data_IF_478870102932
#
_entry.id   IF_478870102932
#
_cell.length_a   1.000
_cell.length_b   1.000
_cell.length_c   1.000
_cell.angle_alpha   90.00
_cell.angle_beta   90.00
_cell.angle_gamma   90.00
#
_symmetry.space_group_name_H-M   'P 1'
#
loop_
_entity.id
_entity.type
_entity.pdbx_description
1 polymer ?
#
# COMPACT_ATOMS: atom_id res chain seq x y z
N UNK A 1 -13.43 15.73 -1.87
CA UNK A 1 -14.08 16.68 -0.23
C UNK A 1 -13.64 17.83 0.35
N UNK A 2 -13.96 18.05 1.27
CA UNK A 2 -13.25 19.24 2.01
C UNK A 2 -12.55 18.72 3.66
N UNK A 3 -11.98 19.65 3.78
CA UNK A 3 -11.00 19.25 5.25
C UNK A 3 -11.33 19.82 6.40
N UNK A 4 -10.57 19.52 7.66
CA UNK A 4 -10.91 20.42 8.76
C UNK A 4 -11.23 21.99 8.42
N UNK A 5 -10.32 22.84 8.01
CA UNK A 5 -10.81 23.87 7.59
C UNK A 5 -11.02 24.58 6.61
N UNK A 6 -12.26 23.46 5.99
CA UNK A 6 -13.20 24.11 4.95
C UNK A 6 -12.26 23.77 3.18
N UNK A 7 -11.16 23.61 3.40
CA UNK A 7 -10.09 23.64 2.12
C UNK A 7 -10.91 22.45 0.95
N UNK A 8 -11.19 22.74 0.30
CA UNK A 8 -11.03 21.10 -0.66
C UNK A 8 -9.63 20.53 -1.14
N UNK A 9 -9.89 19.01 -1.31
CA UNK A 9 -8.92 18.41 -0.90
C UNK A 9 -9.26 16.80 -1.88
N UNK A 10 -8.69 16.39 -2.49
CA UNK A 10 -9.13 15.13 -3.53
C UNK A 10 -7.56 14.55 -3.48
N UNK A 11 -8.11 13.22 -4.41
CA UNK A 11 -7.29 12.52 -4.62
C UNK A 11 -7.28 12.29 -6.15
N UNK A 12 -5.94 12.30 -6.85
CA UNK A 12 -6.01 11.91 -8.56
C UNK A 12 -5.61 10.55 -8.71
N UNK A 13 -7.04 10.06 -9.59
CA UNK A 13 -6.83 8.53 -9.79
C UNK A 13 -5.91 8.60 -11.17
N UNK A 14 -5.57 7.50 -11.87
CA UNK A 14 -4.69 7.47 -12.73
C UNK A 14 -5.24 6.23 -13.50
N UNK A 15 -5.44 6.22 -14.84
CA UNK A 15 -6.69 5.18 -15.71
C UNK A 15 -5.19 3.88 -15.94
N UNK A 16 -6.25 3.03 -15.49
CA UNK A 16 -6.02 1.56 -15.41
C UNK A 16 -5.06 1.33 -16.74
N UNK A 17 -3.19 0.89 -17.05
CA UNK A 17 -2.44 0.74 -17.82
C UNK A 17 -1.61 -0.31 -17.81
N UNK A 18 -1.99 -1.07 -18.15
CA UNK A 18 -0.80 -2.12 -18.29
C UNK A 18 0.18 -2.59 -19.22
N UNK A 19 1.05 -1.57 -19.53
CA UNK A 19 1.36 -1.37 -20.17
C UNK A 19 3.43 -2.32 -20.11
N UNK A 20 3.75 -1.99 -18.45
CA UNK A 20 4.35 -2.78 -17.83
C UNK A 20 3.75 -3.33 -16.31
N UNK A 21 3.71 -4.94 -16.43
CA UNK A 21 3.64 -5.17 -14.81
C UNK A 21 4.45 -5.79 -14.36
N UNK A 22 4.55 -5.39 -12.96
CA UNK A 22 5.70 -6.57 -12.38
C UNK A 22 5.34 -8.29 -12.56
N UNK A 23 6.18 -8.90 -12.33
CA UNK A 23 6.37 -10.00 -12.13
C UNK A 23 5.25 -10.86 -11.29
N UNK A 24 5.54 -10.17 -9.93
CA UNK A 24 4.28 -10.77 -8.85
C UNK A 24 2.95 -10.24 -9.18
N UNK A 25 2.44 -9.52 -10.10
CA UNK A 25 0.86 -8.78 -10.95
C UNK A 25 -0.10 -9.89 -10.25
N UNK A 26 0.11 -10.99 -11.41
CA UNK A 26 -0.40 -12.45 -11.08
C UNK A 26 -0.85 -13.27 -10.14
N UNK A 27 0.40 -12.66 -9.07
CA UNK A 27 0.02 -13.63 -7.39
C UNK A 27 -0.63 -12.18 -6.59
N UNK A 28 -1.36 -11.17 -7.20
CA UNK A 28 -1.90 -10.48 -6.44
C UNK A 28 -3.23 -11.16 -5.96
N UNK A 29 -4.32 -10.14 -5.16
CA UNK A 29 -5.29 -10.79 -4.95
C UNK A 29 -6.31 -10.60 -6.02
N UNK A 30 -7.62 -11.20 -6.61
CA UNK A 30 -8.20 -10.46 -7.13
C UNK A 30 -8.59 -9.33 -7.56
N UNK A 31 -9.07 -8.65 -6.15
CA UNK A 31 -9.84 -7.21 -5.97
C UNK A 31 -8.36 -6.44 -6.36
N UNK A 32 -7.33 -6.76 -6.20
CA UNK A 32 -6.18 -5.63 -6.76
C UNK A 32 -6.10 -5.65 -8.41
N UNK A 33 -5.77 -6.94 -8.66
CA UNK A 33 -6.27 -7.40 -9.85
C UNK A 33 -7.19 -6.46 -10.52
N UNK A 34 -8.16 -6.77 -10.46
CA UNK A 34 -9.50 -5.83 -10.72
C UNK A 34 -9.41 -4.72 -10.65
N UNK A 35 -8.95 -3.77 -9.86
CA UNK A 35 -8.84 -2.25 -9.58
C UNK A 35 -7.90 -2.31 -11.11
N UNK A 36 -6.85 -2.28 -11.13
CA UNK A 36 -5.42 -2.00 -11.60
C UNK A 36 -5.99 -2.19 -12.53
N UNK A 37 -6.51 -3.41 -13.18
CA UNK A 37 -6.97 -3.62 -14.88
C UNK A 37 -8.21 -2.67 -15.18
N UNK A 38 -9.19 -2.56 -14.47
CA UNK A 38 -10.68 -2.56 -14.77
C UNK A 38 -10.74 -0.81 -14.13
N UNK A 39 -10.20 -0.06 -13.15
CA UNK A 39 -10.87 0.67 -12.36
C UNK A 39 -9.64 1.83 -12.56
N UNK A 40 -8.30 1.33 -11.92
CA UNK A 40 -7.51 3.03 -11.84
C UNK A 40 -6.34 2.13 -11.36
N UNK A 41 -5.33 2.64 -11.90
CA UNK A 41 -3.47 2.39 -11.91
C UNK A 41 -3.09 3.14 -10.99
N UNK A 42 -3.79 2.85 -9.54
CA UNK A 42 -3.68 3.83 -8.25
C UNK A 42 -3.97 5.30 -7.65
N UNK A 43 -3.93 5.71 -7.17
CA UNK A 43 -4.58 6.83 -6.65
C UNK A 43 -3.31 7.64 -5.79
N UNK A 44 -3.36 9.37 -5.75
CA UNK A 44 -2.44 10.21 -4.93
C UNK A 44 -3.16 11.10 -4.44
N UNK A 45 -3.24 11.07 -3.05
CA UNK A 45 -3.24 12.99 -2.56
C UNK A 45 -2.75 14.09 -3.58
N UNK A 46 -3.72 14.68 -4.04
CA UNK A 46 -2.93 16.05 -4.82
C UNK A 46 -2.30 17.06 -4.46
N UNK A 47 -1.59 17.44 -3.40
CA UNK A 47 -1.07 18.27 -2.40
C UNK A 47 0.38 17.53 -2.67
N UNK A 48 0.72 16.61 -1.89
CA UNK A 48 1.94 15.88 -1.86
C UNK A 48 2.78 14.68 -2.73
N UNK A 49 1.42 14.53 -3.51
CA UNK A 49 1.64 13.67 -4.29
C UNK A 49 2.15 12.57 -3.52
N UNK A 50 1.75 12.38 -2.36
CA UNK A 50 2.10 10.67 -1.91
C UNK A 50 0.91 10.31 -1.07
N UNK A 51 0.61 9.81 -0.40
CA UNK A 51 -0.63 8.86 0.54
C UNK A 51 -0.98 8.33 -0.42
N UNK A 52 -1.55 7.22 -0.92
CA UNK A 52 -2.08 7.00 -2.40
C UNK A 52 -2.44 5.62 -2.42
N UNK A 53 -2.61 4.80 -2.91
CA UNK A 53 -2.91 3.39 -3.39
C UNK A 53 -1.75 3.50 -4.54
N UNK A 54 -0.28 2.95 -4.73
CA UNK A 54 0.64 2.83 -5.66
C UNK A 54 0.22 2.54 -7.10
N UNK A 55 0.63 3.23 -7.95
CA UNK A 55 0.36 2.74 -9.11
C UNK A 55 0.92 1.32 -9.43
N UNK A 56 0.73 0.25 -10.09
CA UNK A 56 1.43 -0.59 -10.09
C UNK A 56 2.54 -0.96 -10.27
N UNK A 57 3.69 0.05 -11.02
CA UNK A 57 5.14 0.12 -11.80
C UNK A 57 5.47 0.97 -10.13
N UNK A 58 4.77 1.10 -9.57
CA UNK A 58 5.62 2.00 -8.44
C UNK A 58 5.23 1.10 -6.74
N UNK A 59 4.51 0.25 -6.91
CA UNK A 59 4.69 -0.81 -5.78
C UNK A 59 5.85 -1.55 -5.36
N UNK A 60 6.04 -1.97 -4.47
CA UNK A 60 7.60 -1.92 -4.16
C UNK A 60 7.22 -3.59 -3.53
N UNK A 61 8.44 -4.25 -3.45
CA UNK A 61 9.05 -5.54 -2.85
C UNK A 61 9.51 -4.75 -1.35
N UNK A 62 8.92 -5.38 -0.28
CA UNK A 62 10.01 -4.53 0.75
C UNK A 62 11.00 -5.34 1.29
N UNK A 63 11.67 -6.42 0.95
CA UNK A 63 13.14 -6.71 0.51
C UNK A 63 14.01 -5.68 -0.42
N UNK A 64 13.85 -5.54 -1.31
CA UNK A 64 14.14 -4.27 -2.25
C UNK A 64 14.52 -3.06 -1.32
N UNK A 65 13.80 -2.49 -0.71
CA UNK A 65 14.46 -1.54 0.67
C UNK A 65 15.18 -1.73 1.62
N UNK A 66 16.09 -0.48 1.93
CA UNK A 66 17.05 -0.42 3.37
C UNK A 66 16.51 -0.04 4.33
N UNK A 67 15.47 -1.02 5.10
CA UNK A 67 14.72 -0.72 6.50
C UNK A 67 15.74 -0.73 7.72
N UNK A 68 15.79 0.76 8.00
CA UNK A 68 16.76 1.11 9.20
C UNK A 68 16.01 0.29 10.89
N UNK A 69 14.45 -0.28 10.99
CA UNK A 69 14.17 -1.37 11.90
C UNK A 69 14.70 -2.55 11.56
N UNK A 70 15.12 -3.22 10.81
CA UNK A 70 15.36 -4.43 10.22
C UNK A 70 16.75 -4.83 11.62
N UNK A 71 17.84 -3.51 11.96
CA UNK A 71 18.21 -3.72 13.13
C UNK A 71 17.41 -3.79 14.66
N UNK A 72 16.30 -3.41 14.62
CA UNK A 72 15.53 -3.66 15.93
C UNK A 72 14.49 -4.54 15.87
N UNK A 73 14.58 -5.31 15.00
CA UNK A 73 13.42 -6.53 14.72
C UNK A 73 13.83 -8.17 14.63
N UNK A 74 13.56 -8.79 14.77
CA UNK A 74 13.76 -10.31 14.75
C UNK A 74 12.94 -10.66 13.29
N UNK A 75 13.56 -10.39 12.05
CA UNK A 75 12.79 -10.75 10.84
C UNK A 75 12.48 -12.30 10.48
N UNK A 76 12.95 -13.25 11.40
CA UNK A 76 12.62 -14.77 10.86
C UNK A 76 11.13 -14.91 12.44
N UNK A 77 11.09 -14.02 13.42
CA UNK A 77 9.61 -14.26 13.46
C UNK A 77 8.54 -13.64 13.05
N UNK A 78 8.87 -13.35 11.72
CA UNK A 78 7.32 -12.45 11.07
C UNK A 78 7.01 -13.55 10.35
N UNK A 79 5.38 -13.76 10.18
CA UNK A 79 4.40 -14.98 9.77
C UNK A 79 4.74 -14.96 7.97
N UNK A 80 5.23 -13.79 7.54
CA UNK A 80 5.83 -13.20 6.17
C UNK A 80 7.33 -13.28 5.57
N UNK A 81 7.65 -13.38 4.49
CA UNK A 81 8.66 -12.95 4.16
C UNK A 81 8.84 -11.53 3.32
N UNK A 82 9.96 -10.82 3.48
CA UNK A 82 10.02 -9.95 2.60
C UNK A 82 9.88 -9.67 1.09
N UNK A 83 10.78 -10.48 0.97
CA UNK A 83 10.75 -10.94 -0.70
C UNK A 83 9.19 -11.96 -1.33
N UNK A 84 8.73 -11.78 -0.50
CA UNK A 84 7.39 -12.20 -0.71
C UNK A 84 6.28 -10.89 -0.82
N UNK A 85 6.59 -9.70 0.05
CA UNK A 85 5.54 -8.58 0.61
C UNK A 85 5.66 -7.58 -0.15
N UNK A 86 4.58 -7.00 -0.79
CA UNK A 86 4.25 -6.09 -1.43
C UNK A 86 3.81 -4.69 -0.92
N UNK A 87 4.35 -3.84 -1.00
CA UNK A 87 3.44 -2.59 -0.39
C UNK A 87 2.76 -1.77 -1.77
N UNK A 88 1.62 -2.06 -1.07
CA UNK A 88 0.79 -1.56 -2.00
C UNK A 88 0.31 0.31 -1.82
N UNK A 89 -0.17 0.10 -1.00
CA UNK A 89 -0.26 2.00 -0.24
C UNK A 89 0.61 2.45 0.62
N UNK A 90 1.31 3.82 0.32
CA UNK A 90 2.12 4.60 0.87
C UNK A 90 1.13 5.50 1.75
N UNK A 91 1.58 6.12 2.99
CA UNK A 91 1.03 6.46 3.91
C UNK A 91 1.29 8.24 3.53
N UNK A 92 2.54 8.16 2.84
CA UNK A 92 3.43 9.73 2.60
C UNK A 92 4.35 9.89 3.72
N UNK A 93 4.95 8.76 4.78
CA UNK A 93 5.42 8.76 6.04
C UNK A 93 6.61 7.97 5.62
N UNK A 94 6.31 6.66 4.64
CA UNK A 94 7.77 5.75 4.42
C UNK A 94 6.73 4.33 5.26
N UNK A 95 5.67 4.68 5.40
CA UNK A 95 5.08 3.13 5.80
C UNK A 95 3.99 2.63 5.00
N UNK A 96 3.78 1.85 4.70
CA UNK A 96 2.84 1.07 3.84
C UNK A 96 2.02 -0.03 3.97
N UNK A 97 0.58 0.01 3.49
CA UNK A 97 0.12 -1.42 3.56
C UNK A 97 0.21 -2.08 2.74
N UNK A 98 0.11 -3.53 3.44
CA UNK A 98 1.43 -4.30 2.61
C UNK A 98 0.28 -5.63 2.66
N UNK A 99 0.66 -6.67 1.26
CA UNK A 99 0.42 -7.91 1.93
C UNK A 99 1.52 -8.76 1.77
N UNK A 100 1.30 -10.28 1.66
CA UNK A 100 1.91 -11.57 1.47
C UNK A 100 1.41 -11.96 0.02
N UNK A 101 2.17 -11.96 -1.27
CA UNK A 101 1.84 -12.80 -2.14
C UNK A 101 1.24 -14.18 -1.93
N UNK A 102 2.30 -14.78 -0.97
CA UNK A 102 1.59 -16.31 -1.32
C UNK A 102 0.58 -16.25 -0.30
N UNK A 103 -0.11 -15.72 0.54
CA UNK A 103 -1.57 -15.76 1.71
C UNK A 103 -2.30 -15.77 0.68
N UNK A 104 -2.60 -14.01 -0.49
CA UNK A 104 -3.52 -14.30 -1.09
C UNK A 104 -4.86 -13.79 -0.13
N UNK A 105 -4.48 -13.54 0.74
CA UNK A 105 -5.81 -13.41 1.61
C UNK A 105 -5.71 -11.68 2.35
N UNK A 106 -7.00 -11.08 1.45
CA UNK A 106 -6.56 -9.44 1.98
C UNK A 106 -6.80 -9.31 3.48
N UNK A 107 -7.47 -10.27 4.39
CA UNK A 107 -7.72 -9.98 6.17
C UNK A 107 -6.23 -10.71 6.61
N UNK A 108 -5.57 -10.85 5.99
CA UNK A 108 -3.92 -11.49 6.23
C UNK A 108 -2.66 -10.24 5.99
N UNK A 109 -3.15 -9.29 5.28
CA UNK A 109 -2.84 -7.68 5.20
C UNK A 109 -1.57 -7.48 6.68
N UNK A 110 -0.78 -6.73 6.50
CA UNK A 110 -0.24 -5.75 7.18
C UNK A 110 0.05 -4.23 7.19
N UNK A 111 0.45 -3.64 8.35
CA UNK A 111 1.36 -2.67 7.89
C UNK A 111 2.71 -2.62 8.18
N UNK A 112 3.32 -2.41 7.55
CA UNK A 112 4.76 -2.06 7.50
C UNK A 112 5.57 -0.90 7.67
N UNK A 113 5.53 -0.61 8.76
CA UNK A 113 5.82 0.86 9.47
C UNK A 113 7.67 1.13 9.94
N UNK A 114 7.87 2.08 9.38
CA UNK A 114 9.52 2.75 9.27
C UNK A 114 10.15 2.59 10.52
N UNK A 115 9.34 2.94 11.35
CA UNK A 115 10.24 2.52 13.02
C UNK A 115 9.80 1.74 14.03
N UNK A 116 8.86 0.87 13.87
CA UNK A 116 8.64 0.13 14.53
C UNK A 116 8.19 -1.49 14.08
N UNK A 117 7.94 -1.85 15.10
CA UNK A 117 7.52 -3.76 14.45
C UNK A 117 6.13 -3.67 13.49
N UNK A 118 5.53 -4.31 12.63
CA UNK A 118 4.65 -4.37 11.75
C UNK A 118 2.96 -4.46 12.34
N UNK A 119 2.51 -3.82 11.81
CA UNK A 119 0.80 -4.73 12.68
C UNK A 119 0.57 -5.33 11.73
N UNK A 120 0.05 -6.79 12.21
CA UNK A 120 -0.28 -7.68 11.92
C UNK A 120 -1.93 -7.86 11.58
N UNK A 121 -1.97 -9.10 10.74
CA UNK A 121 -3.66 -9.37 10.79
C UNK A 121 -4.70 -8.11 10.62
N UNK A 122 -3.90 -7.24 9.60
CA UNK A 122 -5.38 -6.22 9.25
C UNK A 122 -5.83 -6.77 7.85
N UNK A 123 -6.81 -6.14 7.51
CA UNK A 123 -7.83 -6.50 6.77
C UNK A 123 -7.60 -5.05 5.77
N UNK A 124 -6.66 -5.53 4.48
CA UNK A 124 -6.04 -4.30 3.60
C UNK A 124 -7.22 -3.42 3.36
N UNK A 125 -7.93 -3.80 2.82
CA UNK A 125 -8.77 -2.87 2.12
C UNK A 125 -9.56 -1.43 2.95
N UNK A 126 -9.98 -2.25 4.24
CA UNK A 126 -10.54 -1.18 5.41
C UNK A 126 -9.29 -0.17 5.75
N UNK A 127 -7.95 -0.92 6.33
CA UNK A 127 -7.13 0.55 6.17
C UNK A 127 -6.81 0.99 5.15
N UNK A 128 -6.93 1.00 3.96
CA UNK A 128 -6.61 1.87 3.09
C UNK A 128 -7.87 2.54 2.85
N UNK A 129 -9.00 2.34 2.81
CA UNK A 129 -10.00 3.31 3.05
C UNK A 129 -9.84 4.27 4.24
N UNK A 130 -9.89 3.71 5.18
CA UNK A 130 -9.47 4.67 6.46
C UNK A 130 -8.39 5.68 6.33
N UNK A 131 -7.03 5.09 5.54
CA UNK A 131 -5.94 6.31 5.12
C UNK A 131 -6.46 7.08 4.37
N UNK A 132 -7.33 6.80 3.40
CA UNK A 132 -8.11 7.79 2.22
C UNK A 132 -8.55 8.73 2.90
N UNK A 133 -9.57 8.39 4.20
CA UNK A 133 -10.44 9.13 4.51
C UNK A 133 -9.42 10.11 5.28
N UNK A 134 -8.48 10.14 5.95
CA UNK A 134 -8.00 10.46 6.96
C UNK A 134 -7.33 11.85 6.32
N UNK A 135 -6.06 11.43 4.86
CA UNK A 135 -6.22 12.14 3.79
C UNK A 135 -6.88 13.24 3.84
N UNK A 136 -8.18 13.20 3.35
CA UNK A 136 -9.30 14.06 3.01
C UNK A 136 -9.49 14.88 4.52
N UNK A 137 -9.58 14.48 5.53
CA UNK A 137 -10.20 14.76 6.51
C UNK A 137 -9.08 16.00 7.21
N UNK A 138 -7.92 15.74 6.88
CA UNK A 138 -6.80 16.30 7.51
C UNK A 138 -6.27 17.97 6.26
#
# INVERSE_FOLDING_TARGET
GKNIRGEEVYYIGYKPVAKITPKYFDQLPSSFKDIYNNLHNGWVYFASKANGLLPIEDTIVLSDEDWGILEEIDITSLPFKLHNSIGLFDNGMGDYASIDIKSKDEKEGFIWWHTKAPKLNIEIWAVIDEWTKIGIER
#
